data_IF_605096720166
#
_entry.id   IF_605096720166
#
_cell.length_a   1.000
_cell.length_b   1.000
_cell.length_c   1.000
_cell.angle_alpha   90.00
_cell.angle_beta   90.00
_cell.angle_gamma   90.00
#
_symmetry.space_group_name_H-M   'P 1'
#
loop_
_entity.id
_entity.type
_entity.pdbx_description
1 polymer ?
#
# COMPACT_ATOMS: atom_id res chain seq x y z
N UNK A 1 0.22 1.84 19.29
CA UNK A 1 -0.04 2.93 18.26
C UNK A 1 -0.53 2.86 16.27
N UNK A 2 0.28 1.71 15.44
CA UNK A 2 -0.23 1.74 14.43
C UNK A 2 -1.76 0.64 14.44
N UNK A 3 -1.51 -0.28 14.98
CA UNK A 3 -2.67 -1.08 15.99
C UNK A 3 -3.93 -0.32 16.10
N UNK A 4 -3.65 1.36 16.89
CA UNK A 4 -4.84 1.41 17.39
C UNK A 4 -5.50 2.28 16.24
N UNK A 5 -4.83 2.69 15.64
CA UNK A 5 -5.42 3.66 14.19
C UNK A 5 -6.39 2.34 14.05
N UNK A 6 -5.54 1.13 12.88
CA UNK A 6 -6.74 0.36 12.73
C UNK A 6 -7.81 -0.12 13.29
N UNK A 7 -7.73 -0.45 14.58
CA UNK A 7 -8.93 -0.77 15.40
C UNK A 7 -10.13 0.67 15.59
N UNK A 8 -9.50 1.75 15.57
CA UNK A 8 -9.98 3.29 15.47
C UNK A 8 -10.97 2.69 14.60
N UNK A 9 -10.18 2.68 12.90
CA UNK A 9 -10.82 2.55 11.78
C UNK A 9 -11.92 1.97 11.20
N UNK A 10 -11.64 0.19 12.23
CA UNK A 10 -12.69 -0.83 12.04
C UNK A 10 -13.95 -0.44 12.58
N UNK A 11 -14.34 0.09 14.05
CA UNK A 11 -14.76 0.75 14.87
C UNK A 11 -15.64 1.61 14.04
N UNK A 12 -15.14 2.91 13.60
CA UNK A 12 -15.75 3.71 12.49
C UNK A 12 -16.51 2.79 11.43
N UNK A 13 -15.65 2.37 10.69
CA UNK A 13 -16.80 1.28 9.60
C UNK A 13 -17.66 0.58 9.87
N UNK A 14 -17.57 -0.18 11.27
CA UNK A 14 -19.05 -0.79 11.81
C UNK A 14 -19.94 0.08 11.65
N UNK A 15 -19.91 1.56 12.58
CA UNK A 15 -20.76 2.53 12.77
C UNK A 15 -21.17 3.30 11.52
N UNK A 16 -20.14 3.32 10.41
CA UNK A 16 -21.21 3.94 9.49
C UNK A 16 -21.96 2.74 8.83
N UNK A 17 -21.32 1.60 8.96
CA UNK A 17 -22.49 0.60 7.93
C UNK A 17 -23.86 0.36 9.13
N UNK A 18 -23.46 0.43 10.24
CA UNK A 18 -24.77 -0.16 10.98
C UNK A 18 -25.78 1.33 10.58
N UNK A 19 -25.25 2.79 10.19
CA UNK A 19 -26.23 3.87 10.12
C UNK A 19 -26.41 3.41 8.80
N UNK A 20 -25.50 3.52 7.86
CA UNK A 20 -26.77 2.74 6.59
C UNK A 20 -27.37 2.16 6.09
N UNK A 21 -27.30 0.95 7.02
CA UNK A 21 -28.34 0.18 6.93
C UNK A 21 -29.85 0.76 7.20
N UNK A 22 -29.67 1.58 8.57
CA UNK A 22 -30.78 1.91 9.39
C UNK A 22 -31.50 3.33 8.49
N UNK A 23 -30.82 3.87 7.53
CA UNK A 23 -31.26 4.92 6.83
C UNK A 23 -31.59 4.13 5.38
N UNK A 24 -33.28 4.72 4.88
CA UNK A 24 -33.98 4.23 3.81
C UNK A 24 -33.74 5.58 2.65
N UNK A 25 -33.71 6.52 3.29
CA UNK A 25 -33.81 7.73 1.81
C UNK A 25 -31.91 7.94 1.50
N UNK A 26 -32.02 8.09 -0.25
CA UNK A 26 -30.77 7.96 -1.04
C UNK A 26 -30.52 9.11 -0.95
N UNK A 27 -31.19 10.52 0.07
CA UNK A 27 -30.08 11.83 0.51
C UNK A 27 -29.60 11.77 1.62
N UNK A 28 -30.32 10.92 2.51
CA UNK A 28 -29.32 10.42 4.26
C UNK A 28 -28.31 9.60 4.12
N UNK A 29 -28.45 8.70 2.58
CA UNK A 29 -27.07 8.22 2.34
C UNK A 29 -26.43 8.77 1.86
N UNK A 30 -26.32 9.64 0.71
CA UNK A 30 -25.74 10.62 0.03
C UNK A 30 -24.63 11.65 1.02
N UNK A 31 -25.50 11.70 2.00
CA UNK A 31 -24.74 12.93 3.12
C UNK A 31 -24.16 11.87 4.11
N UNK A 32 -24.13 10.67 4.20
CA UNK A 32 -23.32 9.37 5.06
C UNK A 32 -21.99 9.45 4.37
N UNK A 33 -22.38 9.36 3.16
CA UNK A 33 -20.86 8.89 1.98
C UNK A 33 -20.49 10.18 1.87
N UNK A 34 -21.10 11.77 2.32
CA UNK A 34 -20.28 12.41 2.36
C UNK A 34 -19.53 12.98 3.54
N UNK A 35 -20.03 12.57 5.05
CA UNK A 35 -19.50 12.37 6.28
C UNK A 35 -18.36 11.14 6.32
N UNK A 36 -18.29 10.43 5.90
CA UNK A 36 -17.04 9.16 5.76
C UNK A 36 -16.38 9.48 5.09
N UNK A 37 -16.65 10.15 3.93
CA UNK A 37 -15.15 10.16 3.08
C UNK A 37 -14.37 12.28 3.62
N UNK A 38 -15.06 12.70 4.59
CA UNK A 38 -14.45 14.11 5.60
C UNK A 38 -13.75 13.42 6.48
N UNK A 39 -13.99 12.31 6.91
CA UNK A 39 -14.14 11.56 8.59
C UNK A 39 -12.15 11.62 8.26
N UNK A 40 -11.51 12.35 9.68
CA UNK A 40 -10.30 12.15 9.35
C UNK A 40 -9.58 10.64 9.99
N UNK A 41 -10.10 9.72 10.34
CA UNK A 41 -9.43 8.92 10.60
C UNK A 41 -9.89 7.30 9.52
N UNK A 42 -11.17 7.77 8.58
CA UNK A 42 -11.15 6.50 7.78
C UNK A 42 -10.50 7.00 6.53
N UNK A 43 -10.43 5.56 6.15
CA UNK A 43 -9.17 5.42 4.80
C UNK A 43 -9.21 4.01 4.46
N UNK A 44 -10.44 3.34 4.72
CA UNK A 44 -10.77 2.40 4.06
C UNK A 44 -12.41 2.87 3.53
N UNK A 45 -12.73 2.65 2.52
CA UNK A 45 -14.54 2.30 1.97
C UNK A 45 -14.75 1.01 1.24
N UNK A 46 -14.16 0.23 0.79
CA UNK A 46 -14.70 -1.03 0.01
C UNK A 46 -15.79 -1.79 1.31
N UNK A 47 -15.73 -2.12 2.23
CA UNK A 47 -16.68 -2.49 3.16
C UNK A 47 -17.78 -1.66 2.71
N UNK A 48 -17.59 -0.13 2.93
CA UNK A 48 -19.05 0.56 2.69
C UNK A 48 -19.90 0.47 1.62
N UNK A 49 -18.68 0.63 0.48
CA UNK A 49 -19.67 0.39 -0.96
C UNK A 49 -20.11 -0.91 -1.64
N UNK A 50 -19.75 -2.34 -0.33
CA UNK A 50 -20.33 -3.40 -0.84
C UNK A 50 -21.81 -3.33 -0.04
N UNK A 51 -21.99 -2.37 0.50
CA UNK A 51 -23.38 -2.27 0.97
C UNK A 51 -24.02 -2.10 0.28
N UNK A 52 -25.14 -2.95 0.41
CA UNK A 52 -26.52 -3.07 -0.71
C UNK A 52 -27.54 -1.88 -0.34
N UNK A 53 -27.12 -1.08 0.55
CA UNK A 53 -28.41 0.00 0.89
C UNK A 53 -27.38 1.15 -0.21
N UNK A 54 -26.07 1.37 -0.41
CA UNK A 54 -25.81 2.59 -1.30
C UNK A 54 -25.86 1.93 -2.89
N UNK A 55 -26.12 1.08 -3.50
CA UNK A 55 -26.53 0.50 -4.19
C UNK A 55 -27.62 0.92 -4.87
N UNK A 56 -28.61 1.25 -3.74
CA UNK A 56 -29.51 2.37 -4.18
C UNK A 56 -29.31 3.62 -5.01
N UNK A 57 -28.46 4.01 -4.23
CA UNK A 57 -27.79 5.27 -4.85
C UNK A 57 -27.88 5.08 -6.59
N UNK A 58 -27.58 4.46 -7.16
CA UNK A 58 -27.32 3.75 -8.29
C UNK A 58 -28.36 4.13 -9.19
N UNK A 59 -28.50 4.60 -10.73
CA UNK A 59 -29.62 5.35 -10.99
C UNK A 59 -30.63 6.71 -10.43
N UNK A 60 -30.29 7.15 -9.18
CA UNK A 60 -30.64 8.28 -8.19
C UNK A 60 -30.00 9.66 -9.27
N UNK A 61 -30.35 10.95 -8.43
CA UNK A 61 -29.67 12.59 -8.76
C UNK A 61 -28.15 12.14 -8.36
N UNK A 62 -28.00 10.96 -6.58
CA UNK A 62 -26.94 10.99 -5.74
C UNK A 62 -25.66 10.19 -6.59
N UNK A 63 -26.12 9.13 -7.75
CA UNK A 63 -24.99 8.48 -8.40
C UNK A 63 -23.76 8.96 -7.91
N UNK A 64 -23.41 10.56 -8.27
CA UNK A 64 -22.07 11.03 -8.53
C UNK A 64 -21.55 10.61 -6.56
N UNK A 65 -22.07 10.40 -5.85
CA UNK A 65 -21.65 10.30 -4.72
C UNK A 65 -20.96 8.93 -4.20
N UNK A 66 -21.87 7.62 -5.03
CA UNK A 66 -21.12 6.68 -5.69
C UNK A 66 -19.55 6.43 -6.15
N UNK A 67 -19.56 7.68 -6.92
CA UNK A 67 -18.32 7.39 -8.02
C UNK A 67 -17.42 8.22 -6.86
N UNK A 68 -17.58 8.93 -6.17
CA UNK A 68 -16.83 9.52 -5.58
C UNK A 68 -16.66 9.01 -4.43
N UNK A 69 -17.09 7.67 -4.27
CA UNK A 69 -16.70 6.69 -3.15
C UNK A 69 -15.91 5.60 -3.73
N UNK A 70 -16.26 5.27 -4.84
CA UNK A 70 -15.17 4.46 -5.83
C UNK A 70 -13.83 5.36 -5.51
N UNK A 71 -13.88 6.68 -5.93
CA UNK A 71 -12.51 7.58 -6.12
C UNK A 71 -11.43 7.53 -5.19
N UNK A 72 -12.60 7.49 -3.84
CA UNK A 72 -11.64 7.28 -2.54
C UNK A 72 -11.41 5.96 -1.96
N UNK A 73 -12.09 4.94 -2.70
CA UNK A 73 -12.00 3.86 -2.20
C UNK A 73 -10.35 2.91 -3.35
N UNK A 74 -10.17 3.31 -4.69
CA UNK A 74 -9.53 3.03 -5.69
C UNK A 74 -8.36 4.08 -6.56
N UNK A 75 -9.27 4.93 -6.51
CA UNK A 75 -8.51 6.18 -7.53
C UNK A 75 -7.64 7.26 -6.49
N UNK A 76 -6.73 7.91 -7.25
CA UNK A 76 -5.94 9.07 -6.91
C UNK A 76 -6.43 10.20 -7.21
N UNK A 77 -6.01 11.50 -6.75
CA UNK A 77 -6.09 13.24 -6.92
C UNK A 77 -5.51 13.46 -8.50
N UNK A 78 -4.88 12.87 -9.26
CA UNK A 78 -4.91 12.87 -11.00
C UNK A 78 -6.35 12.19 -11.05
N UNK A 79 -6.49 11.69 -10.67
CA UNK A 79 -7.72 10.79 -11.58
C UNK A 79 -9.24 11.44 -11.00
N UNK A 80 -8.79 11.99 -10.10
CA UNK A 80 -10.55 12.99 -9.89
C UNK A 80 -9.94 14.36 -10.65
N UNK A 81 -8.84 14.78 -10.79
CA UNK A 81 -8.62 16.19 -11.81
C UNK A 81 -8.76 15.49 -13.43
N UNK A 82 -8.71 14.54 -13.74
CA UNK A 82 -8.81 13.94 -15.16
C UNK A 82 -10.23 14.07 -15.05
N UNK A 83 -11.05 13.22 -14.65
CA UNK A 83 -12.63 13.51 -14.55
C UNK A 83 -12.75 14.91 -14.70
N UNK A 84 -12.74 16.08 -13.58
CA UNK A 84 -12.76 17.28 -13.86
C UNK A 84 -12.92 17.69 -15.03
N UNK A 85 -11.43 17.52 -15.75
CA UNK A 85 -10.90 18.22 -16.94
C UNK A 85 -12.12 17.41 -18.14
N UNK A 86 -12.34 16.00 -17.95
CA UNK A 86 -13.14 15.72 -19.14
C UNK A 86 -14.39 15.94 -19.50
N UNK A 87 -14.58 16.31 -17.80
CA UNK A 87 -16.24 16.90 -18.01
C UNK A 87 -16.31 18.18 -18.41
N UNK A 88 -15.24 19.08 -17.89
CA UNK A 88 -15.03 21.02 -18.94
C UNK A 88 -14.97 20.58 -20.14
N UNK A 89 -13.62 19.78 -20.67
CA UNK A 89 -14.28 19.52 -22.20
C UNK A 89 -14.84 19.23 -22.54
N UNK A 90 -15.60 18.10 -22.09
CA UNK A 90 -17.28 18.20 -23.11
C UNK A 90 -18.49 18.97 -22.71
N UNK A 91 -18.27 19.65 -22.11
CA UNK A 91 -19.86 20.73 -21.71
C UNK A 91 -18.91 21.62 -22.91
N UNK A 92 -17.56 22.33 -23.29
CA UNK A 92 -16.86 23.25 -24.26
C UNK A 92 -17.09 22.91 -25.35
N UNK A 93 -17.32 21.31 -25.99
CA UNK A 93 -17.25 21.24 -26.70
C UNK A 93 -18.49 20.28 -27.94
N UNK A 94 -19.85 20.73 -27.01
CA UNK A 94 -21.11 20.68 -27.53
C UNK A 94 -21.04 19.50 -28.07
N UNK A 95 -20.24 18.24 -27.84
CA UNK A 95 -20.32 16.70 -27.95
C UNK A 95 -21.78 16.06 -27.63
N UNK A 96 -22.25 15.22 -28.46
CA UNK A 96 -23.64 14.61 -27.45
C UNK A 96 -23.47 13.53 -27.32
N UNK A 97 -22.30 13.13 -27.12
CA UNK A 97 -21.71 11.79 -26.32
C UNK A 97 -21.35 11.18 -25.01
N UNK A 98 -21.03 11.97 -24.72
CA UNK A 98 -21.17 11.62 -22.38
C UNK A 98 -22.21 12.01 -22.24
N UNK A 99 -22.86 10.40 -21.94
CA UNK A 99 -23.73 10.56 -20.96
C UNK A 99 -23.53 11.38 -19.53
N UNK A 100 -24.61 11.90 -19.05
CA UNK A 100 -24.36 12.96 -17.99
C UNK A 100 -24.34 12.60 -16.88
N UNK A 101 -23.30 10.80 -16.33
CA UNK A 101 -23.32 10.24 -15.36
C UNK A 101 -21.81 9.99 -15.12
N UNK A 102 -21.55 11.14 -14.87
CA UNK A 102 -20.29 11.61 -14.38
C UNK A 102 -19.41 12.75 -13.60
N UNK A 103 -20.48 13.49 -13.36
CA UNK A 103 -20.15 14.70 -12.95
C UNK A 103 -19.59 14.52 -11.78
N UNK A 104 -18.23 14.57 -11.13
CA UNK A 104 -18.28 14.31 -9.63
C UNK A 104 -18.10 15.68 -8.66
N UNK A 105 -19.20 15.29 -8.05
CA UNK A 105 -19.47 16.99 -7.21
C UNK A 105 -17.49 17.87 -6.63
N UNK A 106 -17.98 19.07 -6.67
CA UNK A 106 -17.14 19.60 -5.75
C UNK A 106 -16.67 19.26 -4.37
N UNK A 107 -15.45 18.58 -4.56
CA UNK A 107 -14.67 18.09 -3.33
C UNK A 107 -14.17 19.35 -2.07
N UNK A 108 -14.85 18.48 -0.76
CA UNK A 108 -14.30 20.06 0.34
C UNK A 108 -13.17 19.65 0.75
N UNK A 109 -12.69 20.73 1.33
CA UNK A 109 -11.05 20.76 1.71
C UNK A 109 -11.05 19.77 2.44
N UNK A 110 -11.73 19.17 3.16
CA UNK A 110 -11.12 17.93 3.79
C UNK A 110 -11.18 16.69 3.33
N UNK A 111 -12.03 16.40 1.95
CA UNK A 111 -11.85 15.45 0.95
C UNK A 111 -10.53 15.32 -0.19
N UNK A 112 -10.20 16.69 -0.12
CA UNK A 112 -9.24 17.15 -0.94
C UNK A 112 -7.84 16.71 -0.29
N UNK A 113 -7.66 16.92 0.69
CA UNK A 113 -6.51 16.77 1.82
C UNK A 113 -6.47 15.43 1.70
N UNK A 114 -7.90 14.72 2.21
CA UNK A 114 -7.66 12.77 2.41
C UNK A 114 -7.48 12.14 0.87
N UNK A 115 -7.99 12.47 -0.01
CA UNK A 115 -7.34 11.94 -1.54
C UNK A 115 -5.95 12.02 -1.85
N UNK A 116 -5.39 13.84 -1.56
CA UNK A 116 -3.97 13.85 -1.55
C UNK A 116 -3.37 12.26 -0.56
N UNK A 117 -3.73 12.20 0.66
CA UNK A 117 -3.27 11.29 1.58
C UNK A 117 -3.37 9.95 0.98
N UNK A 118 -4.49 9.42 0.50
CA UNK A 118 -4.77 8.29 0.29
C UNK A 118 -3.85 8.33 -1.05
N UNK A 119 -3.57 9.23 -2.10
CA UNK A 119 -2.77 9.03 -3.24
C UNK A 119 -1.51 8.79 -2.83
N UNK A 120 -0.45 9.07 -1.97
CA UNK A 120 0.36 9.17 -0.92
C UNK A 120 0.72 7.64 -0.85
N UNK A 121 -0.51 6.86 0.22
CA UNK A 121 -0.41 5.20 0.36
C UNK A 121 -0.14 4.88 -1.20
N UNK A 122 -1.19 4.86 -2.26
CA UNK A 122 -0.47 4.20 -3.19
C UNK A 122 0.51 4.16 -3.74
N UNK A 123 1.16 5.43 -3.95
CA UNK A 123 2.58 5.74 -4.16
C UNK A 123 3.72 4.99 -3.48
N UNK A 124 3.22 4.91 -2.35
CA UNK A 124 3.93 3.98 -1.30
C UNK A 124 3.92 2.67 -1.19
N UNK A 125 2.70 2.30 -1.76
CA UNK A 125 2.62 0.64 -1.96
C UNK A 125 3.39 0.16 -3.34
N UNK A 126 3.88 1.03 -4.06
CA UNK A 126 4.24 0.93 -5.59
C UNK A 126 6.24 0.99 -4.90
N UNK A 127 6.36 1.92 -4.60
CA UNK A 127 7.81 1.88 -4.21
C UNK A 127 8.25 2.81 -2.79
N UNK A 128 9.36 2.10 -2.34
CA UNK A 128 10.01 2.57 -0.93
C UNK A 128 10.49 3.89 -0.78
N UNK A 129 11.03 4.37 -1.87
CA UNK A 129 12.04 5.52 -1.72
C UNK A 129 10.87 6.30 -2.72
N UNK A 130 9.99 7.37 -2.57
CA UNK A 130 9.52 8.58 -3.19
C UNK A 130 10.66 9.86 -3.28
N UNK A 131 10.44 9.96 -4.79
CA UNK A 131 11.05 11.53 -4.95
C UNK A 131 10.29 12.63 -4.88
N UNK A 132 10.72 13.76 -4.23
CA UNK A 132 9.66 14.53 -3.96
C UNK A 132 9.13 15.09 -5.48
N UNK A 133 9.68 15.45 -6.91
CA UNK A 133 9.35 15.66 -7.55
C UNK A 133 7.91 15.10 -8.41
N UNK A 134 7.97 13.55 -7.66
CA UNK A 134 6.56 12.80 -8.05
C UNK A 134 5.70 13.24 -6.93
N UNK A 135 6.25 12.87 -6.35
CA UNK A 135 5.32 13.80 -4.36
C UNK A 135 4.22 14.68 -5.20
N UNK A 136 5.43 16.03 -5.50
CA UNK A 136 4.68 17.41 -5.75
C UNK A 136 4.08 17.22 -6.77
N UNK A 137 4.06 16.44 -8.17
CA UNK A 137 3.23 16.16 -9.22
C UNK A 137 1.47 15.44 -8.85
N UNK A 138 2.00 14.40 -7.97
CA UNK A 138 0.68 13.70 -7.67
C UNK A 138 -0.18 14.48 -6.96
N UNK A 139 0.25 15.18 -5.91
CA UNK A 139 -0.20 15.86 -4.80
C UNK A 139 -0.67 17.28 -5.27
N UNK A 140 -0.44 17.83 -6.28
CA UNK A 140 0.03 18.91 -7.04
C UNK A 140 0.02 20.00 -6.00
N UNK A 141 1.21 19.65 -5.74
CA UNK A 141 2.05 20.84 -4.89
C UNK A 141 3.28 21.53 -5.38
N UNK A 142 3.24 23.15 -5.23
CA UNK A 142 4.13 23.84 -5.46
C UNK A 142 5.87 23.65 -5.24
N UNK A 143 5.84 23.39 -3.83
CA UNK A 143 6.99 23.72 -3.27
C UNK A 143 7.32 22.88 -2.21
N UNK A 144 8.43 22.38 -1.85
CA UNK A 144 9.11 21.49 -0.97
C UNK A 144 8.77 21.42 0.48
N UNK A 145 8.90 22.83 0.94
CA UNK A 145 8.15 22.84 2.32
C UNK A 145 6.49 22.81 2.72
N UNK A 146 6.02 23.17 1.43
CA UNK A 146 4.19 22.44 1.52
C UNK A 146 4.36 21.07 1.45
N UNK A 147 4.74 20.39 0.65
CA UNK A 147 5.18 19.01 0.50
C UNK A 147 5.74 17.94 2.30
N UNK A 148 6.69 18.58 2.50
CA UNK A 148 7.32 18.41 3.82
C UNK A 148 6.15 18.56 4.99
N UNK A 149 5.20 19.73 5.10
CA UNK A 149 4.50 20.30 6.01
C UNK A 149 3.20 19.40 5.70
N UNK A 150 3.19 19.26 4.21
CA UNK A 150 2.00 17.93 4.19
C UNK A 150 2.40 16.58 4.71
N UNK A 151 3.41 15.95 4.40
CA UNK A 151 3.40 14.11 4.55
C UNK A 151 3.70 14.07 6.44
N UNK A 152 4.27 15.27 6.77
CA UNK A 152 4.49 14.99 8.29
C UNK A 152 2.87 15.85 8.86
N UNK A 153 2.39 16.63 8.89
CA UNK A 153 1.01 16.82 9.79
C UNK A 153 0.20 16.04 9.26
N UNK A 154 0.00 15.50 7.91
CA UNK A 154 -1.68 14.92 7.22
C UNK A 154 -1.14 13.77 6.85
N UNK A 155 -0.36 12.76 7.21
CA UNK A 155 0.42 11.39 6.45
C UNK A 155 1.14 11.03 8.25
N UNK A 156 2.27 11.46 8.38
CA UNK A 156 2.81 10.63 9.70
C UNK A 156 2.63 11.07 10.76
N UNK A 157 1.25 12.47 11.09
CA UNK A 157 0.90 12.24 12.06
C UNK A 157 -0.20 11.57 12.39
N UNK A 158 -1.15 11.78 11.65
CA UNK A 158 -2.47 10.63 11.35
C UNK A 158 -1.89 9.28 11.26
N UNK A 159 -0.66 8.70 11.21
CA UNK A 159 -0.08 7.36 11.39
C UNK A 159 -0.83 6.65 10.10
N UNK A 160 -1.09 7.20 9.20
CA UNK A 160 -0.64 6.85 7.68
C UNK A 160 0.13 6.01 6.97
N UNK A 161 0.99 6.62 6.74
CA UNK A 161 2.92 6.53 6.57
C UNK A 161 3.54 6.56 8.17
N UNK A 162 4.97 6.30 7.95
CA UNK A 162 6.01 6.24 8.20
C UNK A 162 7.45 6.07 7.67
N UNK A 163 8.52 7.42 7.85
CA UNK A 163 9.32 6.81 6.84
C UNK A 163 10.24 8.11 7.36
N UNK A 164 11.42 8.41 6.39
CA UNK A 164 12.42 9.48 7.14
C UNK A 164 12.31 10.37 5.68
N UNK A 165 12.27 11.59 5.40
CA UNK A 165 12.62 12.44 5.00
C UNK A 165 14.21 13.05 4.76
N UNK A 166 14.36 12.43 3.54
CA UNK A 166 15.77 13.18 2.84
C UNK A 166 16.42 14.42 2.14
N UNK A 167 16.23 15.09 2.74
CA UNK A 167 16.28 16.68 1.80
C UNK A 167 17.37 16.79 0.80
N UNK A 168 18.60 16.22 1.13
CA UNK A 168 19.70 16.13 0.22
C UNK A 168 19.10 15.04 -1.18
N UNK A 169 18.81 13.84 -0.49
CA UNK A 169 18.11 13.17 -1.98
C UNK A 169 16.97 13.46 -2.54
N UNK A 170 16.60 14.72 -1.93
CA UNK A 170 14.81 15.15 -2.31
C UNK A 170 14.15 13.70 -2.06
N UNK A 171 14.02 13.20 -1.68
CA UNK A 171 13.45 11.97 -1.47
C UNK A 171 12.38 11.10 0.03
N UNK A 172 11.38 10.84 -0.12
CA UNK A 172 10.89 10.38 1.04
C UNK A 172 10.57 9.23 1.33
N UNK A 173 11.54 7.97 2.61
CA UNK A 173 12.16 6.99 2.46
C UNK A 173 11.11 6.16 3.66
N UNK A 174 9.51 5.22 3.04
CA UNK A 174 8.65 4.75 3.34
C UNK A 174 9.32 3.58 4.07
N UNK A 175 9.29 3.67 5.56
CA UNK A 175 9.40 2.26 6.53
C UNK A 175 7.88 1.47 6.73
N UNK A 176 6.61 2.33 6.73
CA UNK A 176 5.60 1.93 6.90
C UNK A 176 4.34 2.74 6.28
N UNK A 177 3.34 1.94 5.38
CA UNK A 177 2.56 2.44 4.76
C UNK A 177 1.25 1.56 5.49
N UNK A 178 -0.19 2.61 5.53
CA UNK A 178 -0.99 1.75 5.72
C UNK A 178 -2.10 1.11 4.90
N UNK A 179 -2.33 -0.03 4.47
CA UNK A 179 -3.16 -0.71 4.05
C UNK A 179 -4.25 0.33 3.15
N UNK A 180 -4.44 0.54 1.84
CA UNK A 180 -5.62 1.00 1.00
C UNK A 180 -7.21 -0.55 0.75
N UNK A 181 -7.77 -0.11 0.30
CA UNK A 181 -8.61 -1.07 -0.23
C UNK A 181 -7.75 -1.47 -1.23
N UNK A 182 -8.43 -3.18 -1.37
CA UNK A 182 -8.26 -4.12 -2.21
C UNK A 182 -9.11 -3.73 -3.22
N UNK A 183 -8.84 -4.44 -4.66
CA UNK A 183 -9.48 -4.48 -5.58
C UNK A 183 -9.09 -5.79 -6.15
N UNK A 184 -10.06 -6.94 -6.27
CA UNK A 184 -10.55 -8.16 -6.05
C UNK A 184 -8.67 -9.15 -6.95
N UNK A 185 -8.61 -8.19 -8.16
CA UNK A 185 -7.52 -8.92 -8.64
C UNK A 185 -6.07 -8.19 -8.08
N UNK A 186 -5.80 -7.36 -7.10
CA UNK A 186 -4.39 -7.48 -5.99
C UNK A 186 -4.80 -8.27 -5.49
N UNK A 187 -5.70 -9.29 -4.79
CA UNK A 187 -5.55 -9.97 -3.55
C UNK A 187 -5.20 -11.11 -4.80
N UNK A 188 -5.53 -11.42 -6.02
CA UNK A 188 -4.74 -12.51 -6.70
C UNK A 188 -3.08 -12.30 -6.70
N UNK A 189 -3.19 -11.18 -6.99
CA UNK A 189 -1.37 -10.51 -6.94
C UNK A 189 -0.32 -10.77 -5.66
N UNK A 190 -1.48 -10.88 -5.06
CA UNK A 190 -0.78 -10.61 -3.15
C UNK A 190 -0.36 -12.48 -3.14
N UNK A 191 -1.43 -13.26 -3.41
CA UNK A 191 -1.20 -14.51 -3.08
C UNK A 191 0.05 -14.71 -4.23
N UNK A 192 0.21 -14.71 -5.23
CA UNK A 192 0.98 -14.78 -5.89
C UNK A 192 2.79 -14.33 -5.39
N UNK A 193 2.70 -13.14 -4.90
CA UNK A 193 4.03 -13.21 -4.68
C UNK A 193 4.35 -13.23 -2.86
N UNK A 194 3.16 -13.95 -2.17
CA UNK A 194 3.56 -14.97 -0.97
C UNK A 194 3.94 -16.13 -1.29
N UNK A 195 3.18 -16.73 -2.36
CA UNK A 195 3.85 -18.03 -2.85
C UNK A 195 5.43 -18.02 -3.23
N UNK A 196 5.74 -16.91 -4.22
CA UNK A 196 6.82 -16.75 -4.64
C UNK A 196 7.96 -16.74 -3.96
N UNK A 197 7.80 -15.31 -2.70
CA UNK A 197 8.31 -15.78 -1.48
C UNK A 197 8.44 -16.81 -0.33
N UNK A 198 7.64 -17.63 -0.07
CA UNK A 198 8.01 -19.22 0.16
C UNK A 198 8.40 -19.56 -0.53
N UNK A 199 8.22 -20.01 -1.91
CA UNK A 199 9.42 -20.66 -2.51
C UNK A 199 11.04 -20.19 -2.47
N UNK A 200 10.92 -19.11 -2.44
CA UNK A 200 12.62 -18.77 -2.83
C UNK A 200 12.82 -18.85 -1.21
N UNK A 201 12.19 -18.76 -0.31
CA UNK A 201 13.06 -19.40 1.23
C UNK A 201 13.17 -20.46 1.39
N UNK A 202 12.28 -21.59 0.92
CA UNK A 202 12.51 -22.95 1.06
C UNK A 202 13.62 -23.19 0.13
N UNK A 203 13.91 -22.56 -1.45
CA UNK A 203 15.16 -22.71 -1.69
C UNK A 203 16.17 -21.91 -1.35
N UNK A 204 16.59 -21.34 -0.61
CA UNK A 204 17.53 -20.85 0.02
C UNK A 204 17.94 -21.61 1.65
N UNK A 205 16.87 -22.27 2.26
CA UNK A 205 16.96 -22.99 3.49
C UNK A 205 17.43 -24.42 2.78
N UNK A 206 17.02 -25.09 1.48
CA UNK A 206 17.48 -25.89 0.82
C UNK A 206 18.87 -26.18 1.07
N UNK A 207 19.49 -24.74 0.03
CA UNK A 207 20.48 -24.59 -0.26
C UNK A 207 21.86 -24.65 1.04
N UNK A 208 21.12 -23.70 1.52
CA UNK A 208 21.80 -24.12 3.42
C UNK A 208 22.21 -25.02 3.77
N UNK A 209 21.46 -26.31 3.78
CA UNK A 209 21.47 -27.11 4.47
C UNK A 209 22.25 -28.17 3.76
N UNK A 210 22.29 -27.89 2.26
CA UNK A 210 23.15 -28.76 1.56
C UNK A 210 24.61 -28.04 1.68
N UNK A 211 24.76 -26.89 1.64
CA UNK A 211 26.22 -25.97 2.36
C UNK A 211 26.98 -26.96 3.48
N UNK A 212 25.79 -27.05 5.04
CA UNK A 212 26.33 -27.53 5.58
C UNK A 212 26.15 -29.01 5.77
N UNK A 213 25.80 -29.77 5.29
CA UNK A 213 26.18 -30.80 4.13
C UNK A 213 27.83 -31.20 4.14
N UNK A 214 28.08 -30.45 2.95
CA UNK A 214 29.12 -30.49 2.32
C UNK A 214 30.58 -29.95 2.95
N UNK A 215 30.18 -29.28 3.82
CA UNK A 215 31.05 -28.50 4.93
C UNK A 215 31.20 -29.18 6.14
N UNK A 216 29.90 -30.34 6.62
CA UNK A 216 30.55 -31.92 7.31
C UNK A 216 31.27 -32.94 6.77
N UNK A 217 31.38 -32.94 5.34
CA UNK A 217 31.41 -33.82 4.75
C UNK A 217 33.05 -33.97 4.55
N UNK A 218 33.37 -32.32 4.12
CA UNK A 218 34.95 -32.05 3.62
C UNK A 218 35.52 -32.12 5.32
N UNK A 219 35.37 -31.67 5.92
CA UNK A 219 35.38 -31.95 7.75
C UNK A 219 36.26 -32.94 8.04
N UNK A 220 35.28 -33.73 7.60
CA UNK A 220 35.59 -35.61 7.93
C UNK A 220 36.43 -35.91 7.02
N UNK A 221 36.18 -35.61 5.81
CA UNK A 221 37.33 -36.11 4.72
C UNK A 221 38.61 -35.32 5.24
N UNK A 222 38.80 -34.12 5.81
CA UNK A 222 40.45 -33.61 5.99
C UNK A 222 40.85 -33.79 7.31
N UNK A 223 40.08 -34.45 8.74
CA UNK A 223 40.18 -34.91 9.75
C UNK A 223 40.93 -36.30 9.29
N UNK A 224 40.39 -37.24 7.93
CA UNK A 224 41.44 -38.42 7.82
C UNK A 224 42.38 -38.50 7.07
N UNK A 225 42.44 -36.99 6.52
CA UNK A 225 43.63 -36.96 6.23
C UNK A 225 44.59 -36.75 6.47
N UNK A 226 44.34 -35.95 7.30
CA UNK A 226 45.16 -35.34 8.75
C UNK A 226 45.94 -36.51 9.28
N UNK A 227 45.07 -37.45 9.70
CA UNK A 227 45.36 -38.40 10.56
C UNK A 227 46.64 -39.63 9.89
N UNK A 228 46.04 -39.66 8.40
CA UNK A 228 46.97 -40.12 8.00
C UNK A 228 48.02 -39.82 7.74
N UNK A 229 48.09 -38.66 7.17
CA UNK A 229 49.46 -38.12 7.28
C UNK A 229 49.99 -38.07 8.76
N UNK A 230 49.48 -38.06 9.78
CA UNK A 230 50.50 -38.30 10.95
C UNK A 230 51.12 -39.35 11.05
N UNK A 231 49.91 -40.64 10.79
CA UNK A 231 50.47 -42.14 11.11
C UNK A 231 51.63 -42.35 10.40
N UNK A 232 51.34 -42.00 9.05
CA UNK A 232 52.77 -42.04 7.98
C UNK A 232 54.03 -41.18 8.54
N UNK A 233 53.81 -39.88 8.97
CA UNK A 233 54.68 -39.35 9.64
C UNK A 233 55.62 -40.20 10.53
N UNK A 234 54.93 -40.92 11.59
CA UNK A 234 55.30 -41.81 12.73
C UNK A 234 55.73 -43.09 12.50
N UNK A 235 55.32 -43.59 11.16
CA UNK A 235 56.02 -44.73 10.41
C UNK A 235 57.41 -44.79 10.26
N UNK A 236 57.16 -43.46 9.14
CA UNK A 236 58.87 -43.06 9.09
C UNK A 236 59.94 -42.59 10.02
N UNK A 237 59.86 -41.79 11.18
CA UNK A 237 60.53 -41.61 12.47
C UNK A 237 60.93 -43.01 12.95
N UNK A 238 60.09 -44.07 13.18
CA UNK A 238 60.27 -45.46 13.33
C UNK A 238 60.93 -46.18 12.71
N UNK A 239 60.87 -45.82 11.74
CA UNK A 239 61.86 -46.98 10.35
C UNK A 239 63.17 -46.25 10.44
N UNK A 240 63.31 -44.55 10.82
CA UNK A 240 64.53 -44.22 10.78
C UNK A 240 65.67 -44.27 12.21
N UNK A 241 64.42 -44.32 13.41
CA UNK A 241 65.12 -44.94 14.45
C UNK A 241 65.47 -46.52 14.47
N UNK A 242 65.43 -47.27 13.28
CA UNK A 242 65.63 -48.86 13.62
C UNK A 242 67.08 -48.99 12.75
N UNK A 243 67.24 -47.92 11.85
CA UNK A 243 68.52 -48.14 11.02
C UNK A 243 69.53 -47.57 11.89
#
# INVERSE_FOLDING_TARGET
MAMDAERRQAELIAQFSSQAVALSSAQQLAALVLEATSHPALFAFSELLALPALSMLAGTQYSSSLDLLRLFAYGTLKDYKSKIVACAFAILTLLPFADNSGSLPALLPDQVRKLKQLSVLTLAESTKILPYDQLMQELDVSNVRELEDFLINECMYSGIVRGKLDQLRRCFEVQFAAGRDLTPDQLNNMIEILSDWLGTSDSLLHQIQEKIKWADTMSDVNKKHQKEFEDRVEEAKKSIKVS
#
